data_IF_971669290623
#
_entry.id   IF_971669290623
#
_cell.length_a   1.000
_cell.length_b   1.000
_cell.length_c   1.000
_cell.angle_alpha   90.00
_cell.angle_beta   90.00
_cell.angle_gamma   90.00
#
_symmetry.space_group_name_H-M   'P 1'
#
loop_
_entity.id
_entity.type
_entity.pdbx_description
1 polymer ?
#
# COMPACT_ATOMS: atom_id res chain seq x y z
N UNK A 1 15.32 -7.84 -12.82
CA UNK A 1 14.48 -8.78 -12.00
C UNK A 1 13.37 -8.87 -11.59
N UNK A 2 12.34 -9.58 -11.64
CA UNK A 2 10.86 -9.33 -11.59
C UNK A 2 10.75 -9.13 -10.39
N UNK A 3 9.50 -8.12 -9.88
CA UNK A 3 8.77 -8.57 -8.53
C UNK A 3 7.98 -9.85 -8.09
N UNK A 4 8.30 -10.61 -7.75
CA UNK A 4 7.95 -11.93 -7.50
C UNK A 4 6.74 -11.95 -6.86
N UNK A 5 5.68 -12.82 -7.57
CA UNK A 5 4.23 -12.46 -6.95
C UNK A 5 3.87 -13.28 -5.68
N UNK A 6 4.00 -12.60 -4.82
CA UNK A 6 3.62 -13.15 -3.52
C UNK A 6 2.37 -12.88 -3.48
N UNK A 7 1.72 -11.65 -4.00
CA UNK A 7 -0.40 -11.66 -3.88
C UNK A 7 -0.69 -12.80 -4.60
N UNK A 8 -0.46 -13.37 -5.65
CA UNK A 8 -1.29 -14.34 -6.43
C UNK A 8 -1.60 -15.07 -5.99
N UNK A 9 -2.11 -15.86 -4.63
CA UNK A 9 -2.44 -17.05 -4.42
C UNK A 9 -4.16 -16.75 -3.03
N UNK A 10 -3.31 -15.35 -2.59
CA UNK A 10 -4.69 -15.02 -1.74
C UNK A 10 -5.61 -13.95 -2.73
N UNK A 11 -5.31 -13.26 -3.34
CA UNK A 11 -5.80 -12.76 -4.60
C UNK A 11 -6.88 -14.10 -5.26
N UNK A 12 -6.10 -14.71 -5.57
CA UNK A 12 -7.06 -15.91 -6.60
C UNK A 12 -8.03 -16.38 -5.89
N UNK A 13 -7.93 -16.62 -4.27
CA UNK A 13 -8.75 -17.60 -3.68
C UNK A 13 -9.76 -16.35 -3.32
N UNK A 14 -9.75 -15.15 -2.76
CA UNK A 14 -10.55 -13.72 -2.46
C UNK A 14 -11.05 -13.78 -3.85
N UNK A 15 -10.76 -13.75 -5.08
CA UNK A 15 -11.73 -13.68 -6.41
C UNK A 15 -12.59 -14.52 -6.67
N UNK A 16 -12.02 -15.86 -6.64
CA UNK A 16 -12.73 -16.75 -6.46
C UNK A 16 -13.94 -16.64 -5.35
N UNK A 17 -14.37 -16.54 -4.72
CA UNK A 17 -15.50 -16.16 -3.13
C UNK A 17 -16.06 -15.18 -4.15
N UNK A 18 -15.70 -13.73 -4.35
CA UNK A 18 -16.71 -12.69 -4.85
C UNK A 18 -17.41 -13.09 -6.22
N UNK A 19 -16.85 -13.83 -7.07
CA UNK A 19 -17.37 -14.47 -8.06
C UNK A 19 -18.23 -15.40 -7.76
N UNK A 20 -17.93 -16.30 -6.48
CA UNK A 20 -19.29 -16.86 -6.07
C UNK A 20 -20.23 -16.39 -5.60
N UNK A 21 -20.06 -14.95 -5.05
CA UNK A 21 -20.81 -14.58 -4.26
C UNK A 21 -21.89 -13.51 -5.49
N UNK A 22 -21.53 -13.54 -6.98
CA UNK A 22 -22.01 -13.08 -7.70
C UNK A 22 -23.29 -13.96 -8.47
N UNK A 23 -22.58 -15.08 -8.55
CA UNK A 23 -23.40 -16.42 -9.27
C UNK A 23 -24.55 -16.73 -7.95
N UNK A 24 -24.39 -16.29 -6.86
CA UNK A 24 -25.29 -16.74 -5.84
C UNK A 24 -26.27 -15.42 -5.64
N UNK A 25 -25.88 -14.47 -5.41
CA UNK A 25 -26.77 -13.14 -5.52
C UNK A 25 -27.80 -13.17 -6.70
N UNK A 26 -29.59 -13.12 -6.12
CA UNK A 26 -30.31 -12.68 -7.00
C UNK A 26 -30.32 -11.73 -7.92
N UNK A 27 -30.36 -11.62 -8.95
CA UNK A 27 -30.78 -9.91 -9.47
C UNK A 27 -31.93 -9.37 -8.91
N UNK A 28 -31.93 -8.05 -8.74
CA UNK A 28 -33.06 -6.92 -8.71
C UNK A 28 -34.15 -7.22 -9.14
N UNK A 29 -35.17 -7.32 -9.06
CA UNK A 29 -36.65 -7.17 -9.90
C UNK A 29 -37.01 -5.28 -9.98
N UNK A 30 -38.00 -5.65 -10.75
CA UNK A 30 -38.21 -3.98 -11.39
C UNK A 30 -38.22 -2.90 -10.21
N UNK A 31 -38.47 -2.00 -10.37
CA UNK A 31 -38.04 -0.57 -9.43
C UNK A 31 -37.39 -1.39 -8.05
N UNK A 32 -36.89 -2.37 -7.60
CA UNK A 32 -36.31 -2.67 -6.52
C UNK A 32 -35.36 -1.65 -6.17
N UNK A 33 -34.25 -1.26 -7.09
CA UNK A 33 -32.88 -0.83 -7.15
C UNK A 33 -33.51 0.87 -6.01
N UNK A 34 -34.64 1.37 -6.42
CA UNK A 34 -35.25 3.26 -6.12
C UNK A 34 -35.64 2.93 -5.34
N UNK A 35 -36.43 1.55 -4.81
CA UNK A 35 -36.52 1.21 -3.09
C UNK A 35 -35.37 1.15 -2.53
N UNK A 36 -34.30 0.41 -2.78
CA UNK A 36 -33.01 0.13 -2.02
C UNK A 36 -32.56 1.48 -1.66
N UNK A 37 -32.07 2.05 -2.74
CA UNK A 37 -31.57 3.77 -2.42
C UNK A 37 -32.36 4.89 -2.05
N UNK A 38 -34.03 4.56 -1.88
CA UNK A 38 -34.90 5.59 -0.80
C UNK A 38 -34.66 4.93 0.44
N UNK A 39 -34.37 3.57 0.77
CA UNK A 39 -33.93 2.86 1.93
C UNK A 39 -32.53 3.64 2.70
N UNK A 40 -31.41 3.29 2.00
CA UNK A 40 -30.29 3.78 1.91
C UNK A 40 -29.97 5.22 2.18
N UNK A 41 -31.12 6.00 1.83
CA UNK A 41 -30.84 7.46 2.03
C UNK A 41 -31.36 7.51 3.46
N UNK A 42 -32.14 6.87 4.43
CA UNK A 42 -32.78 6.76 5.28
C UNK A 42 -32.17 5.55 6.56
N UNK A 43 -30.84 5.33 6.26
CA UNK A 43 -29.26 4.59 7.00
C UNK A 43 -29.52 3.07 6.81
N UNK A 44 -30.63 2.64 6.09
CA UNK A 44 -30.67 1.12 6.09
C UNK A 44 -29.49 0.29 5.70
N UNK A 45 -28.77 -0.07 6.17
CA UNK A 45 -27.74 -1.31 6.03
C UNK A 45 -27.94 -2.03 4.90
N UNK A 46 -28.82 -2.87 5.71
CA UNK A 46 -29.49 -4.13 4.83
C UNK A 46 -29.37 -3.81 2.94
N UNK A 47 -30.10 -2.62 3.26
CA UNK A 47 -30.19 -2.12 1.39
C UNK A 47 -29.37 -2.07 0.76
N UNK A 48 -28.11 -1.07 1.75
CA UNK A 48 -26.86 -0.65 1.22
C UNK A 48 -26.14 -2.39 0.65
N UNK A 49 -25.88 -3.22 1.96
CA UNK A 49 -25.37 -4.24 1.29
C UNK A 49 -26.32 -5.18 -0.19
N UNK A 50 -27.32 -5.17 0.06
CA UNK A 50 -28.43 -6.11 -1.32
C UNK A 50 -27.90 -5.43 -2.51
N UNK A 51 -27.36 -4.21 -2.23
CA UNK A 51 -27.59 -3.23 -3.53
C UNK A 51 -26.33 -2.91 -4.32
N UNK A 52 -25.24 -3.53 -2.79
CA UNK A 52 -23.37 -3.59 -3.21
C UNK A 52 -23.48 -4.93 -4.05
N UNK A 53 -23.98 -6.25 -3.22
CA UNK A 53 -23.58 -7.38 -3.63
C UNK A 53 -24.68 -7.93 -4.91
N UNK A 54 -25.66 -6.89 -5.43
CA UNK A 54 -25.91 -7.38 -6.71
C UNK A 54 -25.57 -6.85 -7.96
N UNK A 55 -24.27 -5.50 -7.69
CA UNK A 55 -23.49 -4.61 -8.81
C UNK A 55 -22.04 -5.08 -8.11
N UNK A 56 -21.90 -6.13 -7.55
CA UNK A 56 -20.74 -6.64 -7.48
C UNK A 56 -20.10 -7.20 -8.79
N UNK A 57 -20.84 -7.94 -9.75
CA UNK A 57 -20.30 -8.09 -11.25
C UNK A 57 -19.82 -6.43 -11.76
N UNK A 58 -20.48 -5.37 -11.64
CA UNK A 58 -19.75 -4.53 -12.26
C UNK A 58 -18.44 -4.31 -11.70
N UNK A 59 -18.57 -3.98 -10.56
CA UNK A 59 -17.37 -3.57 -9.80
C UNK A 59 -15.91 -4.75 -10.27
N UNK A 60 -16.24 -5.76 -10.35
CA UNK A 60 -15.48 -6.83 -10.63
C UNK A 60 -15.00 -6.64 -12.20
N UNK A 61 -15.81 -6.67 -13.29
CA UNK A 61 -15.30 -6.06 -14.46
C UNK A 61 -14.62 -5.17 -14.90
N UNK A 62 -15.13 -3.60 -14.12
CA UNK A 62 -14.21 -2.54 -13.93
C UNK A 62 -12.83 -2.75 -13.59
N UNK A 63 -12.58 -3.77 -12.21
CA UNK A 63 -11.37 -3.80 -11.48
C UNK A 63 -10.17 -4.98 -12.91
N UNK A 64 -10.87 -5.72 -13.08
CA UNK A 64 -10.15 -6.71 -14.15
C UNK A 64 -9.34 -5.74 -15.27
N UNK A 65 -10.42 -4.63 -16.02
CA UNK A 65 -10.16 -3.70 -16.70
C UNK A 65 -8.92 -2.79 -16.72
N UNK A 66 -8.38 -2.74 -14.98
CA UNK A 66 -7.57 -1.92 -14.62
C UNK A 66 -6.25 -3.11 -14.12
N UNK A 67 -6.35 -4.33 -14.57
CA UNK A 67 -5.91 -4.95 -13.91
C UNK A 67 -4.16 -4.45 -14.05
N UNK A 68 -2.68 -5.11 -13.39
CA UNK A 68 -1.48 -5.08 -13.91
C UNK A 68 -0.87 -3.20 -13.62
N UNK A 69 -1.85 -2.93 -12.71
CA UNK A 69 -1.46 -0.84 -12.60
C UNK A 69 -0.81 -1.11 -11.26
N UNK A 70 -0.64 -1.68 -10.58
CA UNK A 70 0.19 -1.84 -9.49
C UNK A 70 -0.45 -2.11 -7.92
N UNK A 71 -1.75 -2.20 -8.29
CA UNK A 71 -2.63 -2.71 -7.40
C UNK A 71 -3.10 -3.92 -7.74
N UNK A 72 -3.99 -5.26 -6.85
CA UNK A 72 -4.07 -6.58 -7.38
C UNK A 72 -5.79 -6.69 -7.73
N UNK A 73 -6.47 -7.40 -8.09
CA UNK A 73 -7.55 -7.00 -8.84
C UNK A 73 -8.53 -6.87 -7.67
N UNK A 74 -8.70 -7.56 -6.70
CA UNK A 74 -9.35 -7.86 -5.01
C UNK A 74 -8.99 -6.36 -4.55
N UNK A 75 -7.83 -5.65 -4.62
CA UNK A 75 -7.96 -4.26 -4.06
C UNK A 75 -8.47 -3.14 -4.62
N UNK A 76 -8.72 -3.66 -6.70
CA UNK A 76 -9.28 -2.88 -7.02
C UNK A 76 -10.66 -2.62 -6.73
N UNK A 77 -11.09 -4.28 -6.21
CA UNK A 77 -12.64 -4.61 -5.87
C UNK A 77 -12.72 -3.79 -4.63
N UNK A 78 -11.99 -3.84 -3.59
CA UNK A 78 -12.27 -3.11 -2.22
C UNK A 78 -12.69 -1.70 -2.93
N UNK A 79 -11.50 -1.53 -3.66
CA UNK A 79 -11.33 0.65 -3.75
C UNK A 79 -12.66 0.68 -4.89
N UNK A 80 -12.81 -0.28 -5.94
CA UNK A 80 -14.58 0.06 -6.70
C UNK A 80 -15.41 0.15 -5.89
N UNK A 81 -15.44 -0.98 -4.64
CA UNK A 81 -16.67 -1.72 -3.66
C UNK A 81 -16.82 0.37 -2.77
N UNK A 82 -15.79 1.32 -2.66
CA UNK A 82 -15.75 2.01 -1.26
C UNK A 82 -16.77 3.22 -2.13
N UNK A 83 -15.92 3.20 -3.50
CA UNK A 83 -16.49 4.01 -5.28
C UNK A 83 -17.99 4.24 -4.75
N UNK A 84 -18.92 2.66 -5.47
CA UNK A 84 -20.03 2.72 -5.10
C UNK A 84 -20.86 2.70 -3.81
N UNK A 85 -20.06 2.97 -2.85
CA UNK A 85 -20.68 3.25 -1.25
C UNK A 85 -20.72 4.67 -1.81
N UNK A 86 -19.96 4.79 -2.23
CA UNK A 86 -20.06 6.67 -1.77
C UNK A 86 -21.21 7.45 -3.36
N UNK A 87 -21.23 6.52 -4.29
CA UNK A 87 -22.12 7.03 -5.21
C UNK A 87 -23.14 6.72 -4.72
N UNK A 88 -23.57 5.61 -3.66
CA UNK A 88 -25.11 5.81 -3.22
C UNK A 88 -25.49 6.55 -2.09
N UNK A 89 -24.42 6.86 -1.64
CA UNK A 89 -24.69 8.16 -0.36
C UNK A 89 -24.38 9.78 -0.94
N UNK A 90 -23.90 9.77 -2.34
CA UNK A 90 -24.46 11.18 -3.20
C UNK A 90 -24.99 11.04 -4.21
N UNK A 91 -25.56 10.08 -4.72
CA UNK A 91 -26.53 10.13 -6.06
C UNK A 91 -27.84 11.18 -5.91
N UNK A 92 -28.41 11.49 -4.78
CA UNK A 92 -29.21 12.38 -4.26
C UNK A 92 -29.10 13.50 -4.94
N UNK A 93 -27.77 14.23 -4.53
CA UNK A 93 -27.25 15.44 -4.78
C UNK A 93 -26.84 15.58 -5.98
N UNK A 94 -26.25 14.36 -6.59
CA UNK A 94 -25.61 14.23 -8.03
C UNK A 94 -26.65 15.03 -9.54
N UNK A 95 -27.35 14.71 -8.96
CA UNK A 95 -28.58 15.52 -9.99
C UNK A 95 -28.75 14.47 -11.51
N UNK A 96 -28.24 13.40 -11.19
CA UNK A 96 -27.86 12.30 -12.29
C UNK A 96 -29.66 11.78 -12.43
N UNK A 97 -30.38 11.05 -13.34
CA UNK A 97 -31.48 10.52 -13.67
C UNK A 97 -30.64 8.81 -13.71
N UNK A 98 -29.93 7.99 -13.98
CA UNK A 98 -29.73 6.97 -14.19
C UNK A 98 -28.27 6.97 -12.62
N UNK A 99 -28.42 6.16 -12.14
CA UNK A 99 -28.02 5.65 -10.63
C UNK A 99 -26.70 4.59 -11.23
N UNK A 100 -26.37 3.96 -12.25
CA UNK A 100 -25.80 2.79 -12.31
C UNK A 100 -24.96 3.75 -13.34
N UNK A 101 -24.93 4.58 -14.31
CA UNK A 101 -23.65 5.22 -14.77
C UNK A 101 -23.59 6.84 -13.86
N UNK A 102 -23.81 6.94 -12.96
CA UNK A 102 -23.50 7.23 -12.04
C UNK A 102 -22.12 6.85 -11.44
N UNK A 103 -22.64 5.71 -10.51
CA UNK A 103 -21.92 4.46 -9.91
C UNK A 103 -20.69 4.02 -10.69
N UNK A 104 -21.13 3.94 -12.02
CA UNK A 104 -19.70 3.60 -12.98
C UNK A 104 -18.53 4.21 -12.92
N UNK A 105 -19.32 6.07 -12.88
CA UNK A 105 -18.12 6.99 -13.21
C UNK A 105 -17.33 6.98 -11.69
N UNK A 106 -18.12 7.65 -10.25
CA UNK A 106 -17.56 7.37 -8.72
C UNK A 106 -16.60 5.96 -8.56
N UNK A 107 -16.78 4.92 -8.98
CA UNK A 107 -16.53 3.64 -9.04
C UNK A 107 -15.08 4.21 -9.52
N UNK A 108 -15.26 3.89 -11.19
CA UNK A 108 -13.61 4.43 -11.99
C UNK A 108 -12.66 5.38 -11.31
N UNK A 109 -13.27 6.57 -10.88
CA UNK A 109 -12.66 7.56 -10.05
C UNK A 109 -12.00 7.56 -9.19
N UNK A 110 -12.57 6.68 -8.30
CA UNK A 110 -11.71 6.11 -6.82
C UNK A 110 -10.77 5.05 -7.00
N UNK A 111 -10.66 4.31 -8.38
CA UNK A 111 -10.08 2.99 -8.56
C UNK A 111 -8.52 3.66 -8.93
N UNK A 112 -9.02 4.91 -10.14
CA UNK A 112 -7.88 5.42 -10.70
C UNK A 112 -7.25 6.07 -9.92
N UNK A 113 -7.40 6.95 -8.31
CA UNK A 113 -7.10 7.59 -7.85
C UNK A 113 -6.37 6.59 -6.75
N UNK A 114 -6.65 5.81 -6.39
CA UNK A 114 -6.28 4.22 -5.29
C UNK A 114 -4.65 4.33 -6.27
N UNK A 115 -5.12 3.78 -7.68
CA UNK A 115 -3.70 3.60 -8.51
C UNK A 115 -2.81 4.41 -8.45
N UNK A 116 -3.40 5.65 -8.44
CA UNK A 116 -2.28 6.87 -8.63
C UNK A 116 -1.70 7.35 -7.39
N UNK A 117 -2.53 7.01 -6.42
CA UNK A 117 -1.76 6.89 -4.67
C UNK A 117 -0.45 5.76 -4.48
N UNK A 118 -0.78 4.34 -4.92
CA UNK A 118 -0.09 3.90 -5.04
C UNK A 118 1.51 3.89 -5.59
N UNK A 119 0.99 4.45 -6.48
CA UNK A 119 2.17 4.98 -8.03
C UNK A 119 2.86 5.62 -7.27
N UNK A 120 2.59 6.64 -6.22
CA UNK A 120 3.25 7.88 -5.82
C UNK A 120 3.89 7.34 -4.58
N UNK A 121 3.35 6.29 -3.73
CA UNK A 121 3.58 5.94 -2.69
C UNK A 121 5.37 5.11 -2.92
N UNK A 122 5.10 4.48 -4.32
CA UNK A 122 6.25 3.09 -4.37
C UNK A 122 7.54 4.37 -4.77
N UNK A 123 7.08 5.49 -5.52
CA UNK A 123 8.17 6.68 -6.03
C UNK A 123 8.60 7.16 -4.82
N UNK A 124 7.96 7.54 -3.94
CA UNK A 124 8.47 8.04 -2.58
C UNK A 124 9.08 7.32 -1.93
N UNK A 125 9.37 5.42 -1.91
CA UNK A 125 9.67 4.81 -1.18
C UNK A 125 10.91 4.73 -2.05
N UNK A 126 11.32 4.40 -3.31
CA UNK A 126 12.67 4.66 -4.01
C UNK A 126 13.45 5.87 -4.19
N UNK A 127 12.24 6.97 -3.94
CA UNK A 127 13.40 8.24 -3.93
C UNK A 127 14.08 8.46 -2.45
N UNK A 128 13.58 7.67 -1.00
CA UNK A 128 13.83 7.67 -0.24
C UNK A 128 14.75 6.81 0.68
N UNK A 129 14.77 5.06 -0.57
CA UNK A 129 16.17 4.33 -0.56
C UNK A 129 17.28 4.77 -1.23
N UNK A 130 17.61 5.95 -2.25
CA UNK A 130 18.54 6.47 -2.94
C UNK A 130 18.64 7.67 -2.22
N UNK A 131 18.09 8.70 -1.28
CA UNK A 131 18.23 9.23 -0.12
C UNK A 131 19.30 8.57 0.77
N UNK A 132 18.71 7.28 1.39
CA UNK A 132 19.24 6.70 2.22
C UNK A 132 20.91 6.52 1.62
N UNK A 133 20.83 5.84 0.45
CA UNK A 133 22.36 5.38 -0.23
C UNK A 133 23.05 6.60 0.25
N UNK A 134 22.81 7.37 -0.76
CA UNK A 134 23.53 8.74 -0.87
C UNK A 134 24.26 9.39 0.44
N UNK A 135 23.30 8.99 1.58
CA UNK A 135 23.89 9.94 3.12
C UNK A 135 24.65 8.28 3.25
N UNK A 136 24.66 7.29 3.62
CA UNK A 136 25.77 6.69 4.14
C UNK A 136 26.64 6.39 3.74
N UNK A 137 26.86 7.01 2.16
CA UNK A 137 28.23 6.66 1.46
C UNK A 137 28.89 8.38 1.70
N UNK A 138 27.93 9.47 2.01
CA UNK A 138 28.68 10.55 2.72
C UNK A 138 28.86 10.26 4.24
N UNK A 139 28.16 9.54 4.87
CA UNK A 139 28.49 9.60 6.44
C UNK A 139 29.95 8.61 6.52
N UNK A 140 30.07 7.81 6.00
CA UNK A 140 31.48 7.12 5.48
C UNK A 140 32.78 7.69 4.99
N UNK A 141 32.62 8.64 4.17
CA UNK A 141 33.43 9.16 3.27
C UNK A 141 33.87 10.57 4.42
N UNK A 142 32.98 11.14 4.89
CA UNK A 142 33.03 12.06 5.84
C UNK A 142 33.80 11.99 7.04
N UNK A 143 33.44 10.56 7.65
CA UNK A 143 34.20 10.17 8.90
C UNK A 143 35.40 9.51 8.63
N UNK A 144 35.50 9.21 7.15
CA UNK A 144 37.03 8.46 7.00
C UNK A 144 38.08 9.59 6.90
N UNK A 145 37.76 10.88 6.59
CA UNK A 145 38.37 12.48 6.08
C UNK A 145 38.50 13.04 7.74
N UNK A 146 37.51 13.12 8.48
CA UNK A 146 37.22 13.89 9.46
C UNK A 146 37.52 12.79 10.98
N UNK A 147 38.50 11.73 10.51
CA UNK A 147 38.71 11.03 12.04
C UNK A 147 38.18 11.25 12.81
N UNK A 148 36.71 11.25 12.56
CA UNK A 148 35.60 11.55 14.07
C UNK A 148 33.68 10.80 13.28
N UNK A 149 33.05 10.80 13.68
CA UNK A 149 31.52 10.70 13.57
C UNK A 149 31.51 12.20 13.06
N UNK A 150 31.05 12.37 11.47
CA UNK A 150 30.36 13.27 10.99
C UNK A 150 29.00 14.33 11.84
N UNK A 151 28.58 15.41 12.18
CA UNK A 151 27.57 16.15 12.64
C UNK A 151 26.76 16.04 11.22
N UNK A 152 25.79 16.10 11.51
CA UNK A 152 24.38 16.48 10.46
C UNK A 152 24.50 17.59 9.68
N UNK A 153 24.96 18.22 10.16
CA UNK A 153 25.14 19.71 9.26
C UNK A 153 26.26 19.87 7.84
N UNK A 154 27.51 18.32 8.70
CA UNK A 154 28.46 18.42 7.84
C UNK A 154 28.44 17.68 6.54
N UNK A 155 27.23 16.37 7.19
CA UNK A 155 26.77 15.78 6.25
C UNK A 155 25.81 16.49 4.86
N UNK A 156 24.82 17.12 5.84
CA UNK A 156 24.03 18.46 5.02
C UNK A 156 24.75 18.99 3.85
N UNK A 157 25.50 19.96 4.33
CA UNK A 157 26.49 20.75 3.35
C UNK A 157 27.44 19.83 2.26
N UNK A 158 27.52 18.78 2.15
CA UNK A 158 28.38 17.94 1.69
C UNK A 158 27.11 17.42 0.58
N UNK A 159 26.06 16.94 1.39
CA UNK A 159 24.83 16.48 -0.09
C UNK A 159 24.13 17.89 -0.71
N UNK A 160 24.66 18.86 -0.45
CA UNK A 160 23.49 20.18 -0.50
C UNK A 160 22.04 19.66 -0.17
N UNK A 161 22.05 19.14 0.77
CA UNK A 161 20.97 19.23 1.74
C UNK A 161 20.16 20.18 2.64
N UNK A 162 19.39 20.58 3.63
CA UNK A 162 18.87 20.71 4.53
C UNK A 162 19.12 19.93 5.44
N UNK A 163 19.92 20.87 6.76
CA UNK A 163 19.71 20.00 7.82
C UNK A 163 18.65 19.23 8.49
N UNK A 164 17.53 19.39 8.37
CA UNK A 164 15.95 18.94 8.77
C UNK A 164 15.84 17.51 7.72
N UNK A 165 16.26 17.50 6.32
CA UNK A 165 16.20 16.72 5.75
C UNK A 165 17.07 15.06 6.06
N UNK A 166 18.74 15.97 6.29
CA UNK A 166 19.49 14.97 6.62
C UNK A 166 19.09 14.44 7.36
N UNK A 167 18.86 15.27 8.92
CA UNK A 167 17.95 14.78 9.80
C UNK A 167 16.86 13.10 9.83
N UNK A 168 16.37 13.63 9.12
CA UNK A 168 14.83 12.80 8.63
C UNK A 168 15.61 10.98 7.83
N UNK A 169 16.55 11.71 7.05
CA UNK A 169 16.68 10.09 6.66
C UNK A 169 17.65 9.52 7.32
N UNK A 170 18.75 10.36 8.26
CA UNK A 170 19.64 9.64 9.00
C UNK A 170 18.52 8.91 10.25
N UNK A 171 17.85 9.34 11.04
CA UNK A 171 16.18 8.64 11.42
C UNK A 171 16.03 7.40 10.90
N UNK A 172 15.92 7.32 10.02
CA UNK A 172 15.38 6.83 8.93
C UNK A 172 16.51 5.35 8.27
N UNK A 173 17.79 5.40 8.35
CA UNK A 173 18.49 4.76 8.22
C UNK A 173 18.89 3.79 9.71
N UNK A 174 19.25 4.75 10.78
CA UNK A 174 19.30 4.72 12.21
C UNK A 174 18.12 3.20 12.29
N UNK A 175 17.30 3.53 11.61
CA UNK A 175 16.08 2.14 12.31
C UNK A 175 16.60 1.39 11.59
N UNK A 176 16.39 1.13 10.24
CA UNK A 176 16.69 0.27 9.48
C UNK A 176 17.72 -0.43 10.11
N UNK A 177 19.40 -0.14 10.40
CA UNK A 177 19.84 -0.45 10.95
C UNK A 177 19.88 -1.48 11.91
N UNK A 178 19.28 -0.93 12.75
CA UNK A 178 18.67 -1.55 14.38
C UNK A 178 17.75 -2.75 14.03
N UNK A 179 17.16 -2.77 12.97
CA UNK A 179 15.47 -3.86 12.42
C UNK A 179 16.55 -5.43 12.14
N UNK A 180 17.94 -4.68 10.80
CA UNK A 180 18.65 -5.77 10.37
C UNK A 180 19.61 -6.49 11.96
N UNK A 181 20.06 -5.59 12.89
CA UNK A 181 20.94 -5.84 13.56
C UNK A 181 20.08 -7.13 14.52
N UNK A 182 18.95 -6.88 14.82
CA UNK A 182 17.78 -7.23 15.94
C UNK A 182 17.55 -8.77 15.00
N UNK A 183 17.31 -8.91 13.91
CA UNK A 183 17.23 -10.11 13.04
C UNK A 183 18.31 -10.81 12.91
N UNK A 184 19.90 -10.20 12.40
CA UNK A 184 21.01 -10.96 12.39
C UNK A 184 21.03 -12.00 13.96
N UNK A 185 21.17 -10.88 15.02
CA UNK A 185 21.51 -11.47 16.43
C UNK A 185 20.12 -12.79 16.89
N UNK A 186 19.10 -12.58 16.13
CA UNK A 186 18.19 -13.91 16.38
C UNK A 186 18.31 -15.32 15.22
N UNK A 187 19.51 -15.09 14.93
CA UNK A 187 20.59 -16.31 13.82
C UNK A 187 21.71 -16.66 14.92
N UNK A 188 22.22 -15.98 15.41
CA UNK A 188 23.57 -16.06 16.43
C UNK A 188 22.50 -17.40 17.31
N UNK A 189 23.83 -18.47 17.55
CA UNK A 189 23.75 -19.53 18.39
C UNK A 189 24.49 -18.87 19.50
N UNK A 190 24.34 -18.73 21.13
CA UNK A 190 24.77 -17.93 21.62
C UNK A 190 25.88 -19.36 22.09
N UNK A 191 25.60 -20.73 22.10
CA UNK A 191 26.71 -21.28 22.66
C UNK A 191 27.49 -22.00 21.93
N UNK A 192 27.58 -21.39 20.21
CA UNK A 192 28.31 -21.54 19.20
C UNK A 192 29.73 -20.35 19.19
N UNK A 193 29.42 -19.77 20.46
CA UNK A 193 30.58 -18.29 20.28
C UNK A 193 31.66 -19.03 21.70
N UNK A 194 32.68 -19.75 21.20
CA UNK A 194 33.69 -20.20 21.93
C UNK A 194 34.68 -18.92 22.29
N UNK A 195 34.73 -18.68 23.92
CA UNK A 195 34.88 -17.75 24.43
C UNK A 195 36.66 -17.89 24.62
N UNK A 196 37.05 -19.29 24.45
CA UNK A 196 38.53 -19.19 24.53
C UNK A 196 39.38 -19.57 23.65
N UNK A 197 38.55 -19.38 22.12
CA UNK A 197 39.06 -19.52 20.71
C UNK A 197 39.72 -18.22 20.41
N UNK A 198 39.37 -16.77 20.61
CA UNK A 198 40.03 -15.61 20.90
C UNK A 198 40.77 -14.93 21.48
N UNK A 199 41.50 -16.02 22.34
CA UNK A 199 42.76 -15.59 22.79
C UNK A 199 44.18 -15.92 22.27
N UNK A 200 44.24 -16.99 21.48
CA UNK A 200 45.46 -17.08 20.77
C UNK A 200 45.67 -16.17 19.54
N UNK A 201 45.25 -15.42 19.45
CA UNK A 201 45.34 -14.71 18.13
C UNK A 201 46.21 -12.98 18.23
N UNK A 202 46.73 -13.00 19.61
CA UNK A 202 47.04 -11.83 20.16
C UNK A 202 48.44 -12.01 20.91
N UNK A 203 48.93 -12.93 20.52
CA UNK A 203 50.08 -13.14 21.47
C UNK A 203 51.32 -14.17 20.12
N UNK A 204 50.90 -13.37 18.78
CA UNK A 204 51.87 -14.27 17.70
C UNK A 204 52.32 -13.01 16.66
#
# INVERSE_FOLDING_TARGET
>A
MGAQRVHSDGDDAVMRDLRQQVRTTPPLQAGEQERLLARIALGDRASQDRLVATNLAMVIRMAEARRERGLSVSDLVLEGSLGFLEAMNTFVQSKSADFIAFAERKVGDQMDTAIASEAAAVRDAELLVAAATDYERTELLLARVLRRAPMEAEIAEKLEWTVERTRYVAQVVAEARRRHDEELLAFIDPEALDPEAFDDAVDG
#
